data_IF_595851997356
#
_entry.id   IF_595851997356
#
_cell.length_a   1.000
_cell.length_b   1.000
_cell.length_c   1.000
_cell.angle_alpha   90.00
_cell.angle_beta   90.00
_cell.angle_gamma   90.00
#
_symmetry.space_group_name_H-M   'P 1'
#
loop_
_entity.id
_entity.type
_entity.pdbx_description
1 polymer ?
2 non-polymer ?
3 non-polymer ?
4 water ?
#
# COMPACT_ATOMS: atom_id res chain seq x y z
N UNK A 2 -14.29 -0.76 22.55
CA UNK A 2 -14.24 -2.17 22.93
C UNK A 2 -13.00 -2.53 23.73
N UNK A 3 -11.81 -2.19 23.23
CA UNK A 3 -10.56 -2.51 23.90
C UNK A 3 -9.91 -1.23 24.40
N UNK A 4 -9.58 -1.21 25.71
CA UNK A 4 -9.05 0.00 26.33
C UNK A 4 -7.91 0.58 25.50
N UNK A 5 -6.95 -0.25 25.11
CA UNK A 5 -5.88 0.14 24.23
C UNK A 5 -5.92 -0.77 23.01
N UNK A 6 -5.79 -0.19 21.83
CA UNK A 6 -5.80 -0.94 20.58
C UNK A 6 -4.55 -0.60 19.78
N UNK A 7 -4.48 -1.14 18.57
CA UNK A 7 -3.29 -0.95 17.74
C UNK A 7 -3.13 0.51 17.33
N UNK A 8 -4.22 1.25 17.14
CA UNK A 8 -4.11 2.66 16.79
C UNK A 8 -3.48 3.48 17.92
N UNK A 9 -3.92 3.26 19.16
CA UNK A 9 -3.32 4.00 20.26
C UNK A 9 -1.94 3.47 20.62
N UNK A 10 -1.69 2.18 20.38
CA UNK A 10 -0.35 1.66 20.63
C UNK A 10 0.66 2.41 19.78
N UNK A 11 0.42 2.46 18.48
CA UNK A 11 1.35 3.11 17.56
C UNK A 11 1.22 4.62 17.58
N UNK A 12 0.20 5.16 18.25
CA UNK A 12 0.18 6.60 18.49
C UNK A 12 1.20 6.99 19.56
N UNK A 13 1.38 6.12 20.57
CA UNK A 13 2.39 6.38 21.60
C UNK A 13 3.78 6.32 20.99
N UNK A 14 4.02 5.34 20.12
CA UNK A 14 5.35 5.16 19.53
C UNK A 14 5.55 6.10 18.36
N UNK A 15 4.68 6.03 17.36
CA UNK A 15 4.66 6.96 16.25
C UNK A 15 3.64 8.04 16.56
N UNK A 16 4.04 9.29 16.46
CA UNK A 16 3.14 10.38 16.80
C UNK A 16 1.89 10.36 15.94
N UNK A 17 0.79 10.84 16.52
CA UNK A 17 -0.45 11.04 15.78
C UNK A 17 -0.53 12.49 15.32
N UNK A 18 -0.64 12.67 14.01
CA UNK A 18 -0.71 14.00 13.39
C UNK A 18 -2.03 14.17 12.69
N UNK A 19 -2.81 15.18 13.09
CA UNK A 19 -4.03 15.55 12.41
C UNK A 19 -3.83 16.78 11.52
N UNK A 20 -2.59 17.17 11.30
CA UNK A 20 -2.24 18.20 10.33
C UNK A 20 -0.97 17.75 9.64
N UNK A 21 -0.85 18.10 8.36
CA UNK A 21 0.34 17.72 7.61
C UNK A 21 1.57 18.20 8.37
N UNK A 22 2.56 17.32 8.50
CA UNK A 22 3.74 17.56 9.32
C UNK A 22 4.98 17.27 8.48
N UNK A 23 5.94 18.19 8.52
CA UNK A 23 7.21 18.05 7.82
C UNK A 23 8.30 17.77 8.84
N UNK A 24 9.06 16.70 8.62
CA UNK A 24 10.08 16.26 9.57
C UNK A 24 11.44 16.83 9.17
N UNK A 25 12.50 16.30 9.78
CA UNK A 25 13.83 16.86 9.54
C UNK A 25 14.32 16.58 8.12
N UNK A 26 13.91 15.46 7.53
CA UNK A 26 14.26 15.14 6.15
C UNK A 26 13.43 15.92 5.14
N UNK A 27 12.46 16.71 5.58
CA UNK A 27 11.55 17.39 4.68
C UNK A 27 10.38 16.55 4.19
N UNK A 28 10.20 15.34 4.73
CA UNK A 28 9.14 14.46 4.29
C UNK A 28 7.83 14.89 4.92
N UNK A 29 6.78 15.01 4.10
CA UNK A 29 5.46 15.37 4.61
C UNK A 29 4.71 14.15 5.09
N UNK A 30 4.09 14.27 6.26
CA UNK A 30 3.45 13.15 6.93
C UNK A 30 2.12 13.60 7.51
N UNK A 31 1.25 12.63 7.78
CA UNK A 31 -0.03 12.90 8.42
C UNK A 31 -0.47 11.61 9.10
N UNK A 32 -1.40 11.73 10.05
CA UNK A 32 -1.92 10.57 10.73
C UNK A 32 -0.86 9.83 11.53
N UNK A 33 -1.04 8.52 11.63
CA UNK A 33 -0.10 7.66 12.33
C UNK A 33 1.05 7.33 11.39
N UNK A 34 1.99 8.27 11.25
CA UNK A 34 3.18 8.00 10.45
C UNK A 34 2.89 7.55 9.05
N UNK A 35 1.92 8.17 8.39
CA UNK A 35 1.58 7.86 7.01
C UNK A 35 2.33 8.84 6.11
N UNK A 36 3.33 8.35 5.39
CA UNK A 36 4.12 9.20 4.51
C UNK A 36 3.30 9.62 3.30
N UNK A 37 3.06 10.92 3.15
CA UNK A 37 2.34 11.41 2.00
C UNK A 37 3.26 11.58 0.80
N UNK A 38 4.38 12.27 0.99
CA UNK A 38 5.37 12.46 -0.05
C UNK A 38 6.69 12.80 0.62
N UNK A 39 7.78 12.65 -0.13
CA UNK A 39 9.10 13.01 0.35
C UNK A 39 9.62 14.27 -0.32
N UNK A 40 8.87 14.84 -1.25
CA UNK A 40 9.23 16.10 -1.89
C UNK A 40 8.84 17.23 -0.95
N UNK A 41 9.73 18.20 -0.78
CA UNK A 41 9.44 19.35 0.08
C UNK A 41 8.43 20.30 -0.54
N UNK A 42 7.23 19.81 -0.86
CA UNK A 42 6.17 20.63 -1.43
C UNK A 42 4.88 20.36 -0.67
N UNK A 43 4.41 21.38 0.06
CA UNK A 43 3.22 21.22 0.90
C UNK A 43 1.95 21.13 0.06
N UNK A 44 1.95 21.69 -1.15
CA UNK A 44 0.75 21.67 -1.97
C UNK A 44 0.50 20.28 -2.54
N UNK A 45 1.58 19.58 -2.94
CA UNK A 45 1.40 18.22 -3.41
C UNK A 45 1.09 17.27 -2.25
N UNK A 46 1.66 17.54 -1.07
CA UNK A 46 1.33 16.71 0.09
C UNK A 46 -0.15 16.83 0.43
N UNK A 47 -0.70 18.04 0.36
CA UNK A 47 -2.12 18.20 0.63
C UNK A 47 -2.95 17.63 -0.52
N UNK A 48 -2.47 17.76 -1.75
CA UNK A 48 -3.18 17.18 -2.88
C UNK A 48 -3.25 15.65 -2.76
N UNK A 49 -2.13 15.03 -2.37
CA UNK A 49 -2.14 13.60 -2.12
C UNK A 49 -3.16 13.26 -1.03
N UNK A 50 -3.15 14.04 0.05
CA UNK A 50 -4.11 13.80 1.13
C UNK A 50 -5.54 13.90 0.61
N UNK A 51 -5.79 14.84 -0.29
CA UNK A 51 -7.14 15.02 -0.81
C UNK A 51 -7.60 13.80 -1.60
N UNK A 52 -6.71 13.19 -2.39
CA UNK A 52 -7.11 12.02 -3.14
C UNK A 52 -7.30 10.82 -2.24
N UNK A 53 -6.47 10.68 -1.21
CA UNK A 53 -6.62 9.56 -0.28
C UNK A 53 -7.95 9.65 0.44
N UNK A 54 -8.26 10.82 0.97
CA UNK A 54 -9.52 11.06 1.64
C UNK A 54 -10.54 11.49 0.59
N UNK A 55 -11.79 11.65 1.01
CA UNK A 55 -12.81 11.99 0.05
C UNK A 55 -13.27 13.44 0.10
N UNK A 56 -12.38 14.34 0.51
CA UNK A 56 -12.74 15.74 0.61
C UNK A 56 -11.54 16.62 0.27
N UNK A 57 -11.83 17.90 0.07
CA UNK A 57 -10.83 18.92 -0.20
C UNK A 57 -10.32 19.48 1.14
N UNK A 58 -9.52 18.66 1.80
CA UNK A 58 -8.90 19.08 3.06
C UNK A 58 -7.88 20.18 2.81
N UNK A 59 -7.67 21.02 3.82
CA UNK A 59 -6.64 22.04 3.78
C UNK A 59 -5.45 21.66 4.67
N UNK A 60 -5.16 20.36 4.75
CA UNK A 60 -4.09 19.86 5.58
C UNK A 60 -4.53 19.32 6.92
N UNK A 61 -5.76 19.65 7.34
CA UNK A 61 -6.29 19.21 8.62
C UNK A 61 -7.24 18.05 8.37
N UNK A 62 -7.18 17.04 9.24
CA UNK A 62 -8.03 15.87 9.14
C UNK A 62 -8.61 15.59 10.52
N UNK A 63 -9.59 14.70 10.55
CA UNK A 63 -10.20 14.25 11.81
C UNK A 63 -9.50 12.99 12.30
N UNK A 64 -9.76 12.66 13.57
CA UNK A 64 -9.24 11.41 14.12
C UNK A 64 -9.89 10.20 13.44
N UNK A 65 -11.16 10.32 13.05
CA UNK A 65 -11.81 9.23 12.34
C UNK A 65 -11.09 8.93 11.03
N UNK A 66 -10.69 9.97 10.30
CA UNK A 66 -10.00 9.76 9.04
C UNK A 66 -8.60 9.21 9.26
N UNK A 67 -7.92 9.65 10.33
CA UNK A 67 -6.62 9.10 10.63
C UNK A 67 -6.71 7.61 10.96
N UNK A 68 -7.81 7.20 11.61
CA UNK A 68 -7.98 5.76 11.88
C UNK A 68 -8.29 5.01 10.59
N UNK A 69 -8.97 5.65 9.64
CA UNK A 69 -9.19 5.02 8.35
C UNK A 69 -7.87 4.83 7.60
N UNK A 70 -7.05 5.88 7.55
CA UNK A 70 -5.74 5.74 6.93
C UNK A 70 -4.92 4.66 7.61
N UNK A 71 -4.94 4.66 8.95
CA UNK A 71 -4.14 3.70 9.69
C UNK A 71 -4.64 2.27 9.48
N UNK A 72 -5.96 2.08 9.49
CA UNK A 72 -6.48 0.74 9.25
C UNK A 72 -6.00 0.21 7.91
N UNK A 73 -5.81 1.09 6.92
CA UNK A 73 -5.27 0.65 5.64
C UNK A 73 -3.81 0.23 5.76
N UNK A 74 -3.03 0.99 6.52
CA UNK A 74 -1.63 0.61 6.73
C UNK A 74 -1.54 -0.70 7.51
N UNK A 75 -2.43 -0.93 8.46
CA UNK A 75 -2.41 -2.17 9.21
C UNK A 75 -2.73 -3.35 8.30
N UNK A 76 -3.74 -3.20 7.45
CA UNK A 76 -4.07 -4.26 6.51
C UNK A 76 -2.87 -4.62 5.65
N UNK A 77 -2.07 -3.62 5.27
CA UNK A 77 -0.87 -3.91 4.49
C UNK A 77 0.22 -4.53 5.35
N UNK A 78 0.32 -4.15 6.62
CA UNK A 78 1.30 -4.78 7.50
C UNK A 78 0.98 -6.24 7.73
N UNK A 79 -0.31 -6.56 7.92
CA UNK A 79 -0.69 -7.97 8.06
C UNK A 79 -0.40 -8.72 6.77
N UNK A 80 -0.67 -8.09 5.62
CA UNK A 80 -0.40 -8.74 4.34
C UNK A 80 1.09 -9.03 4.19
N UNK A 81 1.95 -8.11 4.64
CA UNK A 81 3.37 -8.35 4.56
C UNK A 81 3.84 -9.45 5.49
N UNK A 82 3.22 -9.56 6.66
CA UNK A 82 3.61 -10.59 7.62
C UNK A 82 3.16 -11.96 7.13
N UNK A 83 1.90 -12.08 6.72
CA UNK A 83 1.39 -13.37 6.26
C UNK A 83 2.00 -13.78 4.93
N UNK A 84 2.51 -12.83 4.16
CA UNK A 84 3.18 -13.11 2.90
C UNK A 84 4.65 -13.43 3.08
N UNK A 85 5.20 -13.23 4.27
CA UNK A 85 6.59 -13.55 4.55
C UNK A 85 6.69 -14.96 5.09
N UNK A 86 7.66 -15.72 4.56
CA UNK A 86 7.85 -17.09 5.01
C UNK A 86 8.32 -17.15 6.46
N UNK A 87 9.07 -16.15 6.93
CA UNK A 87 9.59 -16.21 8.28
C UNK A 87 8.54 -15.79 9.30
N UNK A 88 7.85 -14.68 9.06
CA UNK A 88 6.94 -14.12 10.03
C UNK A 88 5.57 -14.79 10.02
N UNK A 89 5.19 -15.43 8.91
CA UNK A 89 3.83 -15.95 8.79
C UNK A 89 3.46 -16.98 9.85
N UNK A 90 4.29 -17.98 10.17
CA UNK A 90 3.89 -18.94 11.21
C UNK A 90 3.84 -18.33 12.61
N UNK A 91 4.64 -17.30 12.90
CA UNK A 91 4.54 -16.66 14.21
C UNK A 91 3.21 -15.95 14.35
N UNK A 92 2.83 -15.17 13.33
CA UNK A 92 1.57 -14.45 13.39
C UNK A 92 0.40 -15.39 13.69
N UNK A 93 0.43 -16.61 13.11
CA UNK A 93 -0.67 -17.55 13.28
C UNK A 93 -0.89 -17.90 14.75
N UNK A 94 0.18 -18.23 15.48
CA UNK A 94 0.01 -18.71 16.84
C UNK A 94 -0.14 -17.58 17.87
N UNK A 95 0.20 -16.35 17.52
CA UNK A 95 0.12 -15.24 18.48
C UNK A 95 -1.32 -14.77 18.69
N UNK A 96 -1.61 -14.38 19.93
CA UNK A 96 -2.93 -13.83 20.25
C UNK A 96 -3.06 -12.42 19.69
N UNK A 97 -4.21 -11.80 19.97
CA UNK A 97 -4.51 -10.49 19.39
C UNK A 97 -3.53 -9.43 19.89
N UNK A 98 -3.26 -9.40 21.19
CA UNK A 98 -2.39 -8.38 21.75
C UNK A 98 -0.97 -8.54 21.21
N UNK A 99 -0.44 -9.76 21.27
CA UNK A 99 0.92 -9.97 20.80
C UNK A 99 1.04 -9.80 19.28
N UNK A 100 -0.06 -10.02 18.56
CA UNK A 100 -0.08 -9.72 17.13
C UNK A 100 0.13 -8.23 16.87
N UNK A 101 -0.46 -7.38 17.72
CA UNK A 101 -0.24 -5.95 17.57
C UNK A 101 1.22 -5.58 17.79
N UNK A 102 1.91 -6.28 18.68
CA UNK A 102 3.31 -5.97 18.95
C UNK A 102 4.19 -6.36 17.77
N UNK A 103 3.85 -7.46 17.07
CA UNK A 103 4.59 -7.84 15.88
C UNK A 103 4.34 -6.86 14.75
N UNK A 104 3.12 -6.35 14.64
CA UNK A 104 2.81 -5.34 13.65
C UNK A 104 3.54 -4.04 13.98
N UNK A 105 3.67 -3.73 15.26
CA UNK A 105 4.42 -2.55 15.68
C UNK A 105 5.85 -2.60 15.18
N UNK A 106 6.48 -3.77 15.28
CA UNK A 106 7.85 -3.90 14.79
C UNK A 106 7.90 -3.71 13.28
N UNK A 107 6.93 -4.27 12.56
CA UNK A 107 6.91 -4.12 11.12
C UNK A 107 6.61 -2.68 10.72
N UNK A 108 6.00 -1.90 11.61
CA UNK A 108 5.82 -0.48 11.34
C UNK A 108 7.15 0.28 11.41
N UNK A 109 7.92 0.05 12.46
CA UNK A 109 9.19 0.73 12.64
C UNK A 109 10.17 0.30 11.56
N UNK A 110 10.58 -0.97 11.63
CA UNK A 110 11.39 -1.58 10.59
C UNK A 110 10.48 -2.34 9.62
N UNK A 111 11.02 -2.64 8.45
CA UNK A 111 10.24 -3.31 7.44
C UNK A 111 9.96 -4.77 7.78
N UNK A 112 9.17 -5.39 6.92
CA UNK A 112 8.95 -6.83 7.05
C UNK A 112 10.27 -7.57 6.99
N UNK A 113 11.18 -7.12 6.12
CA UNK A 113 12.49 -7.77 6.02
C UNK A 113 13.33 -7.50 7.26
N UNK A 114 13.09 -6.36 7.93
CA UNK A 114 13.84 -6.07 9.14
C UNK A 114 13.41 -6.93 10.31
N UNK A 115 12.10 -7.10 10.48
CA UNK A 115 11.60 -7.94 11.56
C UNK A 115 12.02 -9.39 11.33
N UNK A 116 12.02 -9.82 10.07
CA UNK A 116 12.42 -11.17 9.74
C UNK A 116 13.90 -11.43 10.01
N UNK A 117 14.65 -10.39 10.41
CA UNK A 117 16.04 -10.59 10.78
C UNK A 117 16.26 -11.10 12.19
N UNK A 118 15.23 -11.06 13.03
CA UNK A 118 15.31 -11.56 14.41
C UNK A 118 15.07 -13.07 14.41
N UNK A 119 16.03 -13.80 13.85
CA UNK A 119 15.85 -15.24 13.67
C UNK A 119 15.63 -15.94 15.01
N UNK A 120 16.57 -15.80 15.95
CA UNK A 120 16.47 -16.52 17.20
C UNK A 120 15.31 -16.01 18.05
N UNK A 121 15.11 -14.69 18.10
CA UNK A 121 14.01 -14.14 18.88
C UNK A 121 12.66 -14.60 18.33
N UNK A 122 12.55 -14.71 17.00
CA UNK A 122 11.28 -15.13 16.42
C UNK A 122 10.97 -16.58 16.76
N UNK A 123 11.99 -17.44 16.82
CA UNK A 123 11.76 -18.83 17.22
C UNK A 123 11.25 -18.90 18.65
N UNK A 124 11.75 -18.02 19.52
CA UNK A 124 11.27 -17.97 20.90
C UNK A 124 9.80 -17.54 20.93
N UNK A 125 9.43 -16.55 20.12
CA UNK A 125 8.04 -16.14 20.06
C UNK A 125 7.17 -17.25 19.47
N UNK A 126 7.65 -17.91 18.41
CA UNK A 126 6.86 -18.94 17.77
C UNK A 126 6.49 -20.07 18.74
N UNK A 127 7.38 -20.37 19.69
CA UNK A 127 7.17 -21.40 20.68
C UNK A 127 6.53 -20.88 21.96
N UNK A 128 5.92 -19.70 21.90
CA UNK A 128 5.28 -19.10 23.08
C UNK A 128 6.22 -19.07 24.27
N UNK A 129 7.52 -18.98 24.00
CA UNK A 129 8.53 -18.87 25.04
C UNK A 129 8.80 -17.39 25.35
N UNK A 130 7.77 -16.71 25.82
CA UNK A 130 7.93 -15.32 26.22
C UNK A 130 9.05 -15.24 27.27
N UNK A 131 9.53 -14.02 27.51
CA UNK A 131 10.56 -13.79 28.52
C UNK A 131 11.93 -14.23 27.98
N UNK A 132 12.02 -15.45 27.47
CA UNK A 132 13.23 -15.85 26.76
C UNK A 132 13.37 -15.05 25.47
N UNK A 133 12.26 -14.79 24.79
CA UNK A 133 12.28 -13.90 23.63
C UNK A 133 12.62 -12.47 24.03
N UNK A 134 12.12 -12.04 25.19
CA UNK A 134 12.38 -10.68 25.64
C UNK A 134 13.87 -10.44 25.90
N UNK A 135 14.58 -11.48 26.35
CA UNK A 135 16.01 -11.34 26.58
C UNK A 135 16.75 -11.22 25.25
N UNK A 136 16.38 -12.03 24.27
CA UNK A 136 17.05 -11.96 22.98
C UNK A 136 16.70 -10.68 22.24
N UNK A 137 15.46 -10.21 22.37
CA UNK A 137 15.08 -8.96 21.71
C UNK A 137 15.77 -7.77 22.35
N UNK A 138 16.07 -7.84 23.65
CA UNK A 138 16.74 -6.72 24.31
C UNK A 138 18.19 -6.59 23.87
N UNK A 139 18.81 -7.71 23.48
CA UNK A 139 20.17 -7.69 22.95
C UNK A 139 20.09 -7.55 21.44
N UNK A 140 19.76 -6.35 21.00
CA UNK A 140 19.61 -6.07 19.58
C UNK A 140 19.87 -4.61 19.31
N UNK A 141 20.17 -4.31 18.04
CA UNK A 141 20.31 -2.92 17.63
C UNK A 141 19.01 -2.15 17.79
N UNK A 142 17.87 -2.83 17.59
CA UNK A 142 16.57 -2.20 17.78
C UNK A 142 16.42 -1.66 19.20
N UNK A 143 16.84 -2.45 20.19
CA UNK A 143 16.78 -1.97 21.57
C UNK A 143 17.77 -0.84 21.81
N UNK A 144 18.93 -0.88 21.16
CA UNK A 144 19.94 0.15 21.37
C UNK A 144 19.48 1.50 20.83
N UNK A 145 18.93 1.51 19.62
CA UNK A 145 18.56 2.78 19.00
C UNK A 145 17.31 3.36 19.62
N UNK A 146 16.32 2.52 19.92
CA UNK A 146 15.03 2.97 20.46
C UNK A 146 14.71 2.20 21.73
N UNK A 147 15.44 2.48 22.81
CA UNK A 147 15.23 1.70 24.03
C UNK A 147 13.81 1.77 24.56
N UNK A 148 13.20 2.96 24.60
CA UNK A 148 11.91 3.09 25.27
C UNK A 148 10.80 2.47 24.46
N UNK A 149 10.80 2.67 23.14
CA UNK A 149 9.82 1.99 22.30
C UNK A 149 10.01 0.47 22.35
N UNK A 150 11.28 0.03 22.35
CA UNK A 150 11.55 -1.40 22.42
C UNK A 150 11.08 -1.98 23.76
N UNK A 151 11.29 -1.24 24.85
CA UNK A 151 10.84 -1.74 26.14
C UNK A 151 9.33 -1.96 26.14
N UNK A 152 8.57 -1.01 25.60
CA UNK A 152 7.11 -1.17 25.63
C UNK A 152 6.69 -2.38 24.80
N UNK A 153 7.29 -2.55 23.62
CA UNK A 153 6.89 -3.63 22.73
C UNK A 153 7.29 -4.97 23.33
N UNK A 154 8.51 -5.07 23.85
CA UNK A 154 8.96 -6.32 24.46
C UNK A 154 8.10 -6.67 25.65
N UNK A 155 7.75 -5.66 26.47
CA UNK A 155 6.87 -5.93 27.59
C UNK A 155 5.52 -6.47 27.13
N UNK A 156 5.01 -5.98 25.99
CA UNK A 156 3.75 -6.48 25.46
C UNK A 156 3.89 -7.95 25.08
N UNK A 157 5.04 -8.34 24.52
CA UNK A 157 5.24 -9.75 24.20
C UNK A 157 5.30 -10.59 25.47
N UNK A 158 5.85 -10.05 26.55
CA UNK A 158 5.95 -10.83 27.79
C UNK A 158 4.59 -10.99 28.44
N UNK A 159 3.86 -9.89 28.62
CA UNK A 159 2.60 -9.95 29.34
C UNK A 159 1.42 -10.30 28.43
N UNK A 160 1.35 -9.69 27.26
CA UNK A 160 0.13 -9.77 26.47
C UNK A 160 -1.01 -8.99 27.08
N UNK A 161 -0.72 -7.91 27.84
CA UNK A 161 -1.72 -7.23 28.64
C UNK A 161 -1.84 -5.73 28.40
N UNK A 162 -1.21 -5.20 27.34
CA UNK A 162 -1.26 -3.77 27.06
C UNK A 162 -0.78 -2.93 28.25
N UNK A 163 -0.16 -3.55 29.25
CA UNK A 163 0.20 -2.84 30.47
C UNK A 163 1.17 -1.69 30.18
N UNK A 164 2.08 -1.88 29.23
CA UNK A 164 3.06 -0.85 28.92
C UNK A 164 2.44 0.41 28.31
N UNK A 165 1.23 0.32 27.76
CA UNK A 165 0.55 1.43 27.10
C UNK A 165 -0.66 1.91 27.88
N UNK A 166 -0.72 1.64 29.19
CA UNK A 166 -1.90 2.01 29.98
C UNK A 166 -2.25 3.48 29.79
N UNK A 167 -1.27 4.37 29.89
CA UNK A 167 -1.49 5.80 29.71
C UNK A 167 -0.26 6.41 29.03
N UNK A 168 0.08 5.85 27.87
CA UNK A 168 1.29 6.26 27.14
C UNK A 168 2.53 6.07 28.01
N UNK B 2 -22.89 6.14 -14.05
CA UNK B 2 -22.49 7.53 -14.26
C UNK B 2 -21.51 7.70 -15.41
N UNK B 3 -20.43 6.92 -15.43
CA UNK B 3 -19.41 7.00 -16.46
C UNK B 3 -19.49 5.75 -17.33
N UNK B 4 -19.64 5.95 -18.65
CA UNK B 4 -19.79 4.82 -19.56
C UNK B 4 -18.66 3.81 -19.36
N UNK B 5 -17.41 4.28 -19.42
CA UNK B 5 -16.23 3.49 -19.12
C UNK B 5 -15.47 4.22 -18.02
N UNK B 6 -15.04 3.50 -17.02
CA UNK B 6 -14.31 4.06 -15.90
C UNK B 6 -12.99 3.32 -15.74
N UNK B 7 -12.25 3.69 -14.69
CA UNK B 7 -10.96 3.06 -14.45
C UNK B 7 -11.11 1.59 -14.09
N UNK B 8 -12.17 1.23 -13.38
CA UNK B 8 -12.39 -0.18 -13.06
C UNK B 8 -12.64 -0.96 -14.35
N UNK B 9 -13.47 -0.41 -15.23
CA UNK B 9 -13.75 -1.09 -16.49
C UNK B 9 -12.57 -1.00 -17.44
N UNK B 10 -11.78 0.07 -17.38
CA UNK B 10 -10.58 0.16 -18.19
C UNK B 10 -9.61 -0.95 -17.83
N UNK B 11 -9.28 -1.08 -16.55
CA UNK B 11 -8.30 -2.07 -16.11
C UNK B 11 -8.89 -3.47 -15.99
N UNK B 12 -10.21 -3.62 -16.10
CA UNK B 12 -10.77 -4.96 -16.18
C UNK B 12 -10.40 -5.62 -17.51
N UNK B 13 -10.36 -4.82 -18.58
CA UNK B 13 -9.93 -5.35 -19.88
C UNK B 13 -8.45 -5.72 -19.83
N UNK B 14 -7.64 -4.90 -19.18
CA UNK B 14 -6.18 -5.07 -19.21
C UNK B 14 -5.70 -6.12 -18.22
N UNK B 15 -6.06 -5.98 -16.95
CA UNK B 15 -5.64 -6.95 -15.94
C UNK B 15 -6.60 -8.12 -15.79
N UNK B 16 -7.87 -7.93 -16.12
CA UNK B 16 -8.88 -8.95 -15.93
C UNK B 16 -9.49 -8.88 -14.54
N UNK B 17 -10.77 -9.20 -14.43
CA UNK B 17 -11.47 -9.22 -13.15
C UNK B 17 -11.59 -10.65 -12.65
N UNK B 18 -11.05 -10.92 -11.46
CA UNK B 18 -11.13 -12.23 -10.83
C UNK B 18 -11.90 -12.12 -9.53
N UNK B 19 -13.01 -12.83 -9.43
CA UNK B 19 -13.79 -12.89 -8.19
C UNK B 19 -13.52 -14.17 -7.42
N UNK B 20 -12.51 -14.94 -7.81
CA UNK B 20 -12.07 -16.10 -7.06
C UNK B 20 -10.54 -16.10 -7.07
N UNK B 21 -9.96 -16.51 -5.94
CA UNK B 21 -8.50 -16.52 -5.84
C UNK B 21 -7.93 -17.29 -7.01
N UNK B 22 -6.89 -16.73 -7.63
CA UNK B 22 -6.31 -17.26 -8.86
C UNK B 22 -4.81 -17.41 -8.69
N UNK B 23 -4.28 -18.57 -9.06
CA UNK B 23 -2.85 -18.85 -9.01
C UNK B 23 -2.29 -18.87 -10.43
N UNK B 24 -1.27 -18.07 -10.67
CA UNK B 24 -0.70 -17.90 -12.00
C UNK B 24 0.49 -18.84 -12.19
N UNK B 25 1.28 -18.58 -13.25
CA UNK B 25 2.38 -19.49 -13.58
C UNK B 25 3.50 -19.44 -12.54
N UNK B 26 3.70 -18.28 -11.91
CA UNK B 26 4.70 -18.17 -10.85
C UNK B 26 4.21 -18.76 -9.53
N UNK B 27 2.96 -19.20 -9.46
CA UNK B 27 2.40 -19.63 -8.19
C UNK B 27 1.91 -18.48 -7.33
N UNK B 28 1.90 -17.26 -7.87
CA UNK B 28 1.47 -16.10 -7.12
C UNK B 28 -0.05 -16.03 -7.10
N UNK B 29 -0.62 -15.87 -5.91
CA UNK B 29 -2.06 -15.78 -5.76
C UNK B 29 -2.55 -14.35 -6.00
N UNK B 30 -3.65 -14.23 -6.75
CA UNK B 30 -4.19 -12.95 -7.16
C UNK B 30 -5.70 -12.98 -7.04
N UNK B 31 -6.29 -11.79 -6.96
CA UNK B 31 -7.74 -11.65 -6.87
C UNK B 31 -8.10 -10.27 -7.39
N UNK B 32 -9.36 -10.08 -7.76
CA UNK B 32 -9.81 -8.78 -8.21
C UNK B 32 -9.10 -8.35 -9.48
N UNK B 33 -8.88 -7.04 -9.59
CA UNK B 33 -8.17 -6.46 -10.73
C UNK B 33 -6.67 -6.57 -10.46
N UNK B 34 -6.12 -7.76 -10.67
CA UNK B 34 -4.69 -7.96 -10.55
C UNK B 34 -4.10 -7.55 -9.22
N UNK B 35 -4.79 -7.85 -8.13
CA UNK B 35 -4.29 -7.51 -6.80
C UNK B 35 -3.55 -8.71 -6.24
N UNK B 36 -2.22 -8.60 -6.12
CA UNK B 36 -1.39 -9.70 -5.63
C UNK B 36 -1.62 -9.91 -4.15
N UNK B 37 -2.11 -11.09 -3.79
CA UNK B 37 -2.32 -11.41 -2.38
C UNK B 37 -1.04 -11.91 -1.72
N UNK B 38 -0.41 -12.93 -2.31
CA UNK B 38 0.82 -13.47 -1.74
C UNK B 38 1.59 -14.19 -2.84
N UNK B 39 2.88 -14.37 -2.59
CA UNK B 39 3.77 -15.09 -3.49
C UNK B 39 4.31 -16.39 -2.90
N UNK B 40 3.95 -16.72 -1.66
CA UNK B 40 4.51 -17.91 -1.01
C UNK B 40 3.89 -19.20 -1.51
N UNK B 41 2.95 -19.15 -2.44
CA UNK B 41 2.38 -20.35 -3.05
C UNK B 41 1.66 -21.19 -2.00
N UNK B 42 0.74 -20.57 -1.27
CA UNK B 42 -0.05 -21.25 -0.26
C UNK B 42 -1.50 -20.79 -0.37
N UNK B 43 -2.40 -21.70 -0.73
CA UNK B 43 -3.79 -21.31 -0.96
C UNK B 43 -4.48 -20.94 0.35
N UNK B 44 -4.06 -21.53 1.48
CA UNK B 44 -4.68 -21.20 2.75
C UNK B 44 -4.24 -19.83 3.24
N UNK B 45 -2.97 -19.48 3.03
CA UNK B 45 -2.48 -18.16 3.44
C UNK B 45 -2.98 -17.07 2.52
N UNK B 46 -3.15 -17.38 1.23
CA UNK B 46 -3.71 -16.39 0.32
C UNK B 46 -5.12 -16.01 0.74
N UNK B 47 -5.92 -17.00 1.15
CA UNK B 47 -7.27 -16.70 1.62
C UNK B 47 -7.22 -16.02 2.98
N UNK B 48 -6.26 -16.38 3.84
CA UNK B 48 -6.12 -15.72 5.12
C UNK B 48 -5.80 -14.25 4.93
N UNK B 49 -4.91 -13.94 3.98
CA UNK B 49 -4.62 -12.55 3.66
C UNK B 49 -5.89 -11.87 3.14
N UNK B 50 -6.61 -12.54 2.24
CA UNK B 50 -7.83 -11.96 1.69
C UNK B 50 -8.84 -11.68 2.80
N UNK B 51 -8.94 -12.58 3.79
CA UNK B 51 -9.93 -12.40 4.85
C UNK B 51 -9.64 -11.15 5.65
N UNK B 52 -8.37 -10.84 5.90
CA UNK B 52 -8.02 -9.64 6.66
C UNK B 52 -8.30 -8.37 5.86
N UNK B 53 -8.09 -8.41 4.55
CA UNK B 53 -8.29 -7.23 3.73
C UNK B 53 -9.76 -6.80 3.69
N UNK B 54 -10.66 -7.73 3.42
CA UNK B 54 -12.08 -7.39 3.30
C UNK B 54 -12.84 -7.44 4.61
N UNK B 55 -12.38 -8.20 5.60
CA UNK B 55 -13.07 -8.28 6.88
C UNK B 55 -14.11 -9.36 7.00
N UNK B 56 -13.98 -10.46 6.27
CA UNK B 56 -14.91 -11.57 6.33
C UNK B 56 -14.12 -12.86 6.19
N UNK B 57 -14.74 -13.98 6.60
CA UNK B 57 -14.13 -15.28 6.40
C UNK B 57 -14.60 -15.83 5.05
N UNK B 58 -14.14 -15.18 3.99
CA UNK B 58 -14.42 -15.65 2.65
C UNK B 58 -13.62 -16.92 2.38
N UNK B 59 -14.12 -17.73 1.46
CA UNK B 59 -13.42 -18.94 1.03
C UNK B 59 -12.78 -18.75 -0.33
N UNK B 60 -12.30 -17.55 -0.62
CA UNK B 60 -11.69 -17.23 -1.89
C UNK B 60 -12.58 -16.52 -2.87
N UNK B 61 -13.89 -16.50 -2.64
CA UNK B 61 -14.84 -15.85 -3.53
C UNK B 61 -15.23 -14.51 -2.94
N UNK B 62 -15.30 -13.49 -3.80
CA UNK B 62 -15.68 -12.14 -3.41
C UNK B 62 -16.71 -11.62 -4.40
N UNK B 63 -17.33 -10.50 -4.03
CA UNK B 63 -18.30 -9.83 -4.89
C UNK B 63 -17.59 -8.80 -5.77
N UNK B 64 -18.30 -8.33 -6.79
CA UNK B 64 -17.76 -7.28 -7.63
C UNK B 64 -17.59 -5.98 -6.85
N UNK B 65 -18.50 -5.72 -5.90
CA UNK B 65 -18.37 -4.54 -5.06
C UNK B 65 -17.08 -4.59 -4.25
N UNK B 66 -16.75 -5.76 -3.69
CA UNK B 66 -15.53 -5.87 -2.90
C UNK B 66 -14.28 -5.78 -3.78
N UNK B 67 -14.34 -6.33 -5.00
CA UNK B 67 -13.20 -6.21 -5.90
C UNK B 67 -12.94 -4.75 -6.26
N UNK B 68 -14.02 -3.97 -6.41
CA UNK B 68 -13.86 -2.55 -6.68
C UNK B 68 -13.35 -1.82 -5.44
N UNK B 69 -13.70 -2.29 -4.25
CA UNK B 69 -13.14 -1.71 -3.02
C UNK B 69 -11.64 -1.93 -2.97
N UNK B 70 -11.19 -3.15 -3.26
CA UNK B 70 -9.76 -3.42 -3.36
C UNK B 70 -9.14 -2.52 -4.42
N UNK B 71 -9.81 -2.41 -5.57
CA UNK B 71 -9.26 -1.65 -6.68
C UNK B 71 -9.18 -0.17 -6.36
N UNK B 72 -10.22 0.39 -5.73
CA UNK B 72 -10.18 1.79 -5.36
C UNK B 72 -9.00 2.07 -4.44
N UNK B 73 -8.63 1.11 -3.59
CA UNK B 73 -7.45 1.29 -2.77
C UNK B 73 -6.18 1.29 -3.59
N UNK B 74 -6.09 0.40 -4.58
CA UNK B 74 -4.91 0.37 -5.44
C UNK B 74 -4.81 1.65 -6.27
N UNK B 75 -5.93 2.19 -6.72
CA UNK B 75 -5.87 3.43 -7.49
C UNK B 75 -5.40 4.58 -6.63
N UNK B 76 -5.91 4.68 -5.40
CA UNK B 76 -5.43 5.71 -4.49
C UNK B 76 -3.93 5.62 -4.31
N UNK B 77 -3.39 4.39 -4.23
CA UNK B 77 -1.95 4.23 -4.07
C UNK B 77 -1.22 4.56 -5.38
N UNK B 78 -1.86 4.33 -6.52
CA UNK B 78 -1.26 4.72 -7.79
C UNK B 78 -1.18 6.23 -7.90
N UNK B 79 -2.23 6.94 -7.50
CA UNK B 79 -2.21 8.39 -7.54
C UNK B 79 -1.17 8.94 -6.58
N UNK B 80 -1.04 8.33 -5.40
CA UNK B 80 -0.03 8.79 -4.45
C UNK B 80 1.36 8.64 -5.03
N UNK B 81 1.60 7.54 -5.75
CA UNK B 81 2.92 7.34 -6.35
C UNK B 81 3.21 8.33 -7.46
N UNK B 82 2.18 8.69 -8.23
CA UNK B 82 2.36 9.65 -9.33
C UNK B 82 2.63 11.03 -8.76
N UNK B 83 1.78 11.47 -7.82
CA UNK B 83 1.93 12.80 -7.24
C UNK B 83 3.18 12.94 -6.38
N UNK B 84 3.73 11.83 -5.87
CA UNK B 84 4.95 11.88 -5.09
C UNK B 84 6.21 11.79 -5.94
N UNK B 85 6.10 11.49 -7.23
CA UNK B 85 7.25 11.42 -8.12
C UNK B 85 7.48 12.77 -8.76
N UNK B 86 8.73 13.21 -8.78
CA UNK B 86 9.03 14.53 -9.35
C UNK B 86 8.76 14.58 -10.85
N UNK B 87 8.91 13.47 -11.55
CA UNK B 87 8.70 13.49 -13.00
C UNK B 87 7.22 13.38 -13.35
N UNK B 88 6.50 12.45 -12.72
CA UNK B 88 5.11 12.21 -13.10
C UNK B 88 4.13 13.20 -12.48
N UNK B 89 4.49 13.84 -11.35
CA UNK B 89 3.54 14.71 -10.67
C UNK B 89 3.09 15.90 -11.51
N UNK B 90 3.98 16.63 -12.20
CA UNK B 90 3.50 17.76 -13.03
C UNK B 90 2.69 17.30 -14.23
N UNK B 91 2.91 16.07 -14.70
CA UNK B 91 2.12 15.55 -15.80
C UNK B 91 0.67 15.34 -15.35
N UNK B 92 0.49 14.67 -14.21
CA UNK B 92 -0.86 14.40 -13.71
C UNK B 92 -1.69 15.68 -13.63
N UNK B 93 -1.08 16.78 -13.21
CA UNK B 93 -1.82 18.03 -13.04
C UNK B 93 -2.47 18.47 -14.34
N UNK B 94 -1.70 18.45 -15.44
CA UNK B 94 -2.22 18.99 -16.71
C UNK B 94 -3.09 17.99 -17.45
N UNK B 95 -3.05 16.72 -17.06
CA UNK B 95 -3.82 15.69 -17.76
C UNK B 95 -5.29 15.75 -17.34
N UNK B 96 -6.18 15.54 -18.31
CA UNK B 96 -7.61 15.45 -18.03
C UNK B 96 -7.93 14.09 -17.40
N UNK B 97 -9.21 13.86 -17.12
CA UNK B 97 -9.61 12.65 -16.40
C UNK B 97 -9.31 11.40 -17.21
N UNK B 98 -9.67 11.41 -18.51
CA UNK B 98 -9.49 10.22 -19.34
C UNK B 98 -8.01 9.88 -19.47
N UNK B 99 -7.19 10.88 -19.77
CA UNK B 99 -5.76 10.65 -19.91
C UNK B 99 -5.12 10.35 -18.56
N UNK B 100 -5.71 10.84 -17.47
CA UNK B 100 -5.24 10.45 -16.14
C UNK B 100 -5.38 8.95 -15.91
N UNK B 101 -6.48 8.36 -16.37
CA UNK B 101 -6.66 6.92 -16.22
C UNK B 101 -5.59 6.16 -16.99
N UNK B 102 -5.16 6.69 -18.14
CA UNK B 102 -4.16 5.99 -18.93
C UNK B 102 -2.81 5.99 -18.23
N UNK B 103 -2.48 7.08 -17.56
CA UNK B 103 -1.24 7.13 -16.78
C UNK B 103 -1.32 6.20 -15.59
N UNK B 104 -2.50 6.11 -14.96
CA UNK B 104 -2.67 5.15 -13.89
C UNK B 104 -2.59 3.74 -14.43
N UNK B 105 -3.14 3.52 -15.63
CA UNK B 105 -3.05 2.20 -16.25
C UNK B 105 -1.60 1.78 -16.45
N UNK B 106 -0.75 2.71 -16.89
CA UNK B 106 0.65 2.38 -17.04
C UNK B 106 1.29 2.09 -15.69
N UNK B 107 0.95 2.86 -14.66
CA UNK B 107 1.54 2.62 -13.35
C UNK B 107 1.03 1.32 -12.74
N UNK B 108 -0.12 0.83 -13.20
CA UNK B 108 -0.58 -0.48 -12.74
C UNK B 108 0.30 -1.59 -13.32
N UNK B 109 0.52 -1.57 -14.62
CA UNK B 109 1.31 -2.60 -15.29
C UNK B 109 2.76 -2.54 -14.82
N UNK B 110 3.45 -1.47 -15.18
CA UNK B 110 4.80 -1.19 -14.70
C UNK B 110 4.72 -0.26 -13.51
N UNK B 111 5.78 -0.21 -12.73
CA UNK B 111 5.80 0.59 -11.53
C UNK B 111 5.86 2.08 -11.82
N UNK B 112 5.79 2.87 -10.75
CA UNK B 112 6.00 4.31 -10.87
C UNK B 112 7.37 4.59 -11.47
N UNK B 113 8.38 3.80 -11.08
CA UNK B 113 9.71 4.01 -11.62
C UNK B 113 9.79 3.59 -13.08
N UNK B 114 8.96 2.64 -13.49
CA UNK B 114 8.94 2.24 -14.90
C UNK B 114 8.36 3.31 -15.79
N UNK B 115 7.24 3.91 -15.35
CA UNK B 115 6.60 4.97 -16.12
C UNK B 115 7.51 6.19 -16.20
N UNK B 116 8.23 6.50 -15.12
CA UNK B 116 9.14 7.64 -15.10
C UNK B 116 10.34 7.45 -16.02
N UNK B 117 10.50 6.28 -16.62
CA UNK B 117 11.55 6.07 -17.59
C UNK B 117 11.23 6.57 -18.97
N UNK B 118 9.97 6.89 -19.26
CA UNK B 118 9.55 7.42 -20.56
C UNK B 118 9.82 8.93 -20.61
N UNK B 119 11.11 9.27 -20.57
CA UNK B 119 11.50 10.67 -20.46
C UNK B 119 10.94 11.50 -21.61
N UNK B 120 11.24 11.11 -22.85
CA UNK B 120 10.83 11.90 -24.00
C UNK B 120 9.31 11.89 -24.16
N UNK B 121 8.68 10.75 -23.95
CA UNK B 121 7.23 10.68 -24.09
C UNK B 121 6.53 11.55 -23.04
N UNK B 122 7.07 11.59 -21.83
CA UNK B 122 6.46 12.38 -20.77
C UNK B 122 6.60 13.87 -21.03
N UNK B 123 7.71 14.30 -21.62
CA UNK B 123 7.85 15.70 -21.98
C UNK B 123 6.80 16.09 -23.02
N UNK B 124 6.50 15.18 -23.96
CA UNK B 124 5.44 15.48 -24.92
C UNK B 124 4.08 15.56 -24.25
N UNK B 125 3.80 14.64 -23.32
CA UNK B 125 2.53 14.69 -22.61
C UNK B 125 2.41 15.97 -21.80
N UNK B 126 3.49 16.40 -21.17
CA UNK B 126 3.45 17.59 -20.33
C UNK B 126 3.02 18.81 -21.14
N UNK B 127 3.39 18.86 -22.42
CA UNK B 127 3.01 19.96 -23.30
C UNK B 127 1.73 19.67 -24.06
N UNK B 128 0.95 18.68 -23.64
CA UNK B 128 -0.30 18.30 -24.33
C UNK B 128 -0.06 18.12 -25.83
N UNK B 129 1.16 17.72 -26.19
CA UNK B 129 1.50 17.48 -27.59
C UNK B 129 1.23 16.02 -27.94
N UNK B 130 -0.06 15.67 -27.87
CA UNK B 130 -0.48 14.32 -28.22
C UNK B 130 0.03 13.99 -29.61
N UNK B 131 -0.05 12.73 -30.00
CA UNK B 131 0.39 12.29 -31.32
C UNK B 131 1.92 12.19 -31.32
N UNK B 132 2.61 13.26 -30.94
CA UNK B 132 4.06 13.16 -30.76
C UNK B 132 4.39 12.26 -29.57
N UNK B 133 3.61 12.35 -28.50
CA UNK B 133 3.82 11.45 -27.37
C UNK B 133 3.51 10.01 -27.78
N UNK B 134 2.50 9.83 -28.62
CA UNK B 134 2.15 8.49 -29.06
C UNK B 134 3.27 7.85 -29.87
N UNK B 135 4.03 8.65 -30.61
CA UNK B 135 5.12 8.11 -31.40
C UNK B 135 6.25 7.61 -30.50
N UNK B 136 6.58 8.38 -29.46
CA UNK B 136 7.64 7.95 -28.55
C UNK B 136 7.19 6.77 -27.70
N UNK B 137 5.90 6.71 -27.35
CA UNK B 137 5.40 5.58 -26.59
C UNK B 137 5.36 4.32 -27.43
N UNK B 138 5.15 4.45 -28.74
CA UNK B 138 5.12 3.28 -29.62
C UNK B 138 6.50 2.70 -29.85
N UNK B 139 7.55 3.53 -29.78
CA UNK B 139 8.92 3.04 -29.89
C UNK B 139 9.45 2.76 -28.48
N UNK B 140 8.95 1.68 -27.90
CA UNK B 140 9.32 1.31 -26.53
C UNK B 140 9.18 -0.20 -26.38
N UNK B 141 9.82 -0.74 -25.34
CA UNK B 141 9.64 -2.14 -25.02
C UNK B 141 8.20 -2.42 -24.62
N UNK B 142 7.56 -1.46 -23.94
CA UNK B 142 6.17 -1.65 -23.53
C UNK B 142 5.30 -1.96 -24.73
N UNK B 143 5.49 -1.25 -25.84
CA UNK B 143 4.71 -1.52 -27.03
C UNK B 143 5.06 -2.90 -27.59
N UNK B 144 6.33 -3.27 -27.51
CA UNK B 144 6.76 -4.57 -28.02
C UNK B 144 6.21 -5.70 -27.18
N UNK B 145 6.29 -5.58 -25.85
CA UNK B 145 5.94 -6.68 -24.96
C UNK B 145 4.45 -6.91 -24.88
N UNK B 146 3.66 -5.84 -24.83
CA UNK B 146 2.20 -5.92 -24.73
C UNK B 146 1.59 -5.01 -25.79
N UNK B 147 1.65 -5.41 -27.05
CA UNK B 147 1.18 -4.50 -28.12
C UNK B 147 -0.27 -4.06 -27.95
N UNK B 148 -1.18 -4.99 -27.67
CA UNK B 148 -2.60 -4.65 -27.70
C UNK B 148 -2.99 -3.77 -26.52
N UNK B 149 -2.47 -4.06 -25.32
CA UNK B 149 -2.68 -3.16 -24.20
C UNK B 149 -2.02 -1.81 -24.46
N UNK B 150 -0.82 -1.82 -25.03
CA UNK B 150 -0.14 -0.56 -25.32
C UNK B 150 -0.90 0.22 -26.38
N UNK B 151 -1.41 -0.46 -27.41
CA UNK B 151 -2.19 0.22 -28.44
C UNK B 151 -3.41 0.90 -27.81
N UNK B 152 -4.10 0.19 -26.92
CA UNK B 152 -5.28 0.74 -26.28
C UNK B 152 -4.94 1.95 -25.43
N UNK B 153 -3.87 1.88 -24.66
CA UNK B 153 -3.51 2.98 -23.77
C UNK B 153 -3.04 4.19 -24.58
N UNK B 154 -2.17 3.95 -25.57
CA UNK B 154 -1.68 5.04 -26.41
C UNK B 154 -2.83 5.71 -27.15
N UNK B 155 -3.77 4.92 -27.64
CA UNK B 155 -4.92 5.51 -28.32
C UNK B 155 -5.67 6.45 -27.38
N UNK B 156 -5.75 6.08 -26.10
CA UNK B 156 -6.45 6.93 -25.13
C UNK B 156 -5.72 8.25 -24.94
N UNK B 157 -4.38 8.22 -24.96
CA UNK B 157 -3.63 9.47 -24.84
C UNK B 157 -3.85 10.36 -26.06
N UNK B 158 -4.00 9.77 -27.26
CA UNK B 158 -4.18 10.58 -28.45
C UNK B 158 -5.54 11.26 -28.45
N UNK B 159 -6.59 10.49 -28.22
CA UNK B 159 -7.96 10.99 -28.32
C UNK B 159 -8.46 11.65 -27.05
N UNK B 160 -8.07 11.14 -25.88
CA UNK B 160 -8.72 11.56 -24.65
C UNK B 160 -10.14 11.05 -24.54
N UNK B 161 -10.45 9.93 -25.17
CA UNK B 161 -11.77 9.33 -25.14
C UNK B 161 -11.62 7.87 -24.75
N UNK B 162 -12.76 7.25 -24.44
CA UNK B 162 -12.78 5.83 -24.06
C UNK B 162 -12.94 4.93 -25.28
N UNK B 163 -12.72 5.45 -26.49
CA UNK B 163 -13.02 4.69 -27.68
C UNK B 163 -12.31 3.34 -27.68
N UNK B 164 -11.08 3.30 -27.18
CA UNK B 164 -10.31 2.06 -27.25
C UNK B 164 -10.91 0.97 -26.38
N UNK B 165 -11.69 1.32 -25.35
CA UNK B 165 -12.26 0.32 -24.46
C UNK B 165 -13.77 0.19 -24.57
N UNK B 166 -14.43 1.09 -25.32
CA UNK B 166 -15.84 0.90 -25.60
C UNK B 166 -16.03 -0.38 -26.42
N UNK B 167 -15.21 -0.55 -27.46
CA UNK B 167 -15.31 -1.68 -28.37
C UNK B 167 -13.92 -2.17 -28.78
#
# INVERSE_FOLDING_TARGET
>A
MAKVVDEFDMLRVDEGLKLTVYQDHLGYWTVGIGHLLTKIKDKAKAIQILDNLLGRKTNGVITEKEARQIFEGDVKKAIQGILSNATLSPIYDILDEVRRCALINMVFQMGVAGVAGFNNSLRMLQEKRWDEAAVNLAQSRWYRQTPNRAKRVISTFKTGTWKAYENL
>B
MAKVVDEFDMLRVDEGLKLTVYQDHLGYWTVGIGHLLTKIKDKAKAIQILDNLLGRKTNGVITEKEARQIFEGDVKKAIQGILSNATLSPIYDILDEVRRCALINMVFQMGVAGVAGFNNSLRMLQEKRWDEAAVNLAQSRWYRQTPNRAKRVISTFKTGTWKAYENL
#
